data_IF_772265532551
#
_entry.id   IF_772265532551
#
_cell.length_a   1.000
_cell.length_b   1.000
_cell.length_c   1.000
_cell.angle_alpha   90.00
_cell.angle_beta   90.00
_cell.angle_gamma   90.00
#
_symmetry.space_group_name_H-M   'P 1'
#
loop_
_entity.id
_entity.type
_entity.pdbx_description
1 polymer ?
#
# COMPACT_ATOMS: atom_id res chain seq x y z
N UNK A 1 -18.03 0.32 -5.23
CA UNK A 1 -16.88 0.22 -5.70
C UNK A 1 -16.21 0.30 -4.49
N UNK A 2 -15.14 -1.10 -4.66
CA UNK A 2 -14.21 -1.49 -3.66
C UNK A 2 -13.07 0.20 -3.21
N UNK A 3 -12.48 0.11 -2.20
CA UNK A 3 -11.73 1.04 -1.68
C UNK A 3 -10.53 -0.18 -1.17
N UNK A 4 -9.14 0.59 -1.87
CA UNK A 4 -7.72 -0.07 -1.92
C UNK A 4 -7.19 1.26 -1.34
N UNK A 5 -5.99 0.50 -0.47
CA UNK A 5 -4.98 1.75 0.22
C UNK A 5 -3.75 1.39 -0.64
N UNK A 6 -3.10 2.31 -0.93
CA UNK A 6 -1.25 1.59 -1.63
C UNK A 6 -0.47 3.02 0.05
N UNK A 7 0.22 2.32 0.27
CA UNK A 7 1.09 3.11 1.75
C UNK A 7 2.84 2.79 0.88
N UNK A 8 3.21 3.87 1.05
CA UNK A 8 4.71 3.52 0.36
C UNK A 8 5.42 3.99 1.95
N UNK A 9 5.19 4.39 2.80
CA UNK A 9 6.37 4.14 4.30
C UNK A 9 5.94 3.47 5.23
N UNK A 10 6.16 3.25 6.12
CA UNK A 10 6.17 2.90 7.30
C UNK A 10 4.84 3.65 8.63
N UNK A 11 5.05 5.12 8.36
CA UNK A 11 3.79 5.66 8.96
C UNK A 11 2.27 5.60 7.88
N UNK A 12 2.33 5.69 6.90
CA UNK A 12 1.51 5.72 5.59
C UNK A 12 0.49 4.24 5.78
N UNK A 13 1.71 2.83 5.81
CA UNK A 13 0.74 1.70 6.06
C UNK A 13 -0.01 1.57 7.69
N UNK A 14 0.80 2.20 9.04
CA UNK A 14 -0.06 2.34 9.96
C UNK A 14 -1.12 2.82 9.95
N UNK A 15 -1.46 4.24 9.12
CA UNK A 15 -2.54 4.55 8.65
C UNK A 15 -3.34 4.12 8.02
N UNK A 16 -3.07 3.77 7.11
CA UNK A 16 -4.01 2.75 6.02
C UNK A 16 -4.99 1.32 6.70
N UNK A 17 -4.00 1.19 7.51
CA UNK A 17 -4.43 -0.29 8.54
C UNK A 17 -5.58 0.39 9.58
N UNK A 18 -5.08 1.49 10.28
CA UNK A 18 -6.04 2.15 11.00
C UNK A 18 -7.42 2.19 10.01
N UNK A 19 -7.76 2.95 8.78
CA UNK A 19 -8.79 2.94 8.06
C UNK A 19 -9.05 2.07 7.56
N UNK A 20 -8.67 0.98 7.25
CA UNK A 20 -8.90 0.08 6.24
C UNK A 20 -9.78 -0.76 7.51
N UNK A 21 -9.63 -0.87 8.63
CA UNK A 21 -9.99 -1.92 9.73
C UNK A 21 -11.03 -2.09 9.80
N UNK A 22 -11.85 -0.65 9.65
CA UNK A 22 -13.67 -0.96 9.83
C UNK A 22 -14.16 -1.62 8.86
N UNK A 23 -13.56 -1.25 7.40
CA UNK A 23 -14.02 -2.06 5.98
C UNK A 23 -13.84 -3.69 5.96
N UNK A 24 -12.32 -3.84 6.22
CA UNK A 24 -11.97 -5.03 5.37
C UNK A 24 -11.20 -4.63 4.44
N UNK A 25 -10.44 -3.34 3.78
CA UNK A 25 -10.63 -2.79 2.39
C UNK A 25 -9.08 -3.40 2.45
N UNK A 26 -8.38 -4.01 1.18
CA UNK A 26 -7.44 -4.06 0.94
C UNK A 26 -6.30 -3.01 0.94
N UNK A 27 -4.99 -3.56 1.82
CA UNK A 27 -4.07 -2.83 1.47
C UNK A 27 -3.01 -3.44 0.97
N UNK A 28 -2.47 -2.13 -0.17
CA UNK A 28 -0.78 -2.80 -0.50
C UNK A 28 0.33 -1.69 -0.11
N UNK A 29 1.67 -2.04 -0.09
CA UNK A 29 2.92 -1.92 0.63
C UNK A 29 4.18 -2.13 -0.12
N UNK A 30 4.87 -0.75 0.20
CA UNK A 30 6.13 -1.30 -0.33
C UNK A 30 7.09 -2.02 0.21
N UNK A 31 8.27 -2.66 -0.33
CA UNK A 31 8.80 -3.52 1.19
C UNK A 31 9.53 -2.99 1.79
N UNK A 32 9.86 -1.55 1.53
CA UNK A 32 10.40 -0.81 2.46
C UNK A 32 9.76 -0.09 3.77
N UNK A 33 8.49 -0.17 3.84
CA UNK A 33 6.78 0.24 4.31
C UNK A 33 7.34 -1.02 5.55
N UNK A 34 7.21 -2.02 5.32
CA UNK A 34 7.28 -2.79 6.53
C UNK A 34 8.68 -4.26 6.15
N UNK A 35 9.40 -4.56 7.16
CA UNK A 35 10.07 -5.15 6.94
C UNK A 35 9.34 -6.73 6.97
N UNK A 36 10.07 -7.68 6.35
CA UNK A 36 9.44 -9.15 6.04
C UNK A 36 8.99 -10.10 7.73
N UNK A 37 9.79 -9.79 8.55
CA UNK A 37 9.08 -10.27 10.19
C UNK A 37 7.75 -9.54 10.66
N UNK A 38 7.63 -8.15 10.10
CA UNK A 38 7.05 -7.86 10.85
C UNK A 38 5.62 -7.83 9.96
N UNK A 39 5.91 -7.83 8.66
CA UNK A 39 4.56 -8.18 7.43
C UNK A 39 4.43 -9.51 8.13
N UNK A 40 4.72 -10.60 8.65
CA UNK A 40 4.25 -11.84 9.17
C UNK A 40 3.11 -11.73 10.24
N UNK A 41 3.49 -10.77 11.31
CA UNK A 41 3.03 -9.69 12.06
C UNK A 41 1.66 -9.32 11.37
N UNK A 42 1.38 -8.77 10.02
CA UNK A 42 0.25 -8.42 10.18
C UNK A 42 -0.59 -9.33 9.13
N UNK A 43 -0.50 -10.63 9.15
CA UNK A 43 -1.47 -11.98 9.20
C UNK A 43 -3.22 -11.72 9.45
N UNK A 44 -3.36 -11.67 8.63
CA UNK A 44 -5.20 -11.52 8.79
C UNK A 44 -5.95 -10.19 8.49
N UNK A 45 -4.94 -8.79 8.09
CA UNK A 45 -5.33 -7.49 8.03
C UNK A 45 -5.01 -7.40 6.44
N UNK A 46 -5.23 -8.09 5.33
CA UNK A 46 -5.84 -7.89 3.95
C UNK A 46 -4.49 -6.51 3.28
N UNK A 47 -3.37 -7.22 4.20
CA UNK A 47 -1.94 -6.35 3.36
C UNK A 47 -1.26 -7.17 2.75
N UNK A 48 -0.77 -6.59 1.63
CA UNK A 48 0.34 -7.51 0.48
C UNK A 48 0.82 -6.52 0.47
N UNK A 49 2.34 -7.16 0.26
CA UNK A 49 3.67 -6.19 0.32
C UNK A 49 4.13 -6.48 -0.97
N UNK A 50 4.59 -5.58 -1.80
CA UNK A 50 5.73 -5.57 -2.73
C UNK A 50 6.85 -6.03 -2.58
N UNK A 51 7.68 -6.57 -3.16
CA UNK A 51 8.92 -7.05 -3.06
C UNK A 51 9.69 -6.57 -3.42
N UNK A 52 9.82 -5.15 -4.03
CA UNK A 52 10.35 -3.60 -4.13
C UNK A 52 9.99 -2.65 -3.40
N UNK A 53 11.18 -1.69 -3.30
CA UNK A 53 10.63 -0.48 -2.54
C UNK A 53 9.62 0.31 -2.86
N UNK A 54 9.05 1.53 -2.53
CA UNK A 54 8.49 2.21 -2.93
C UNK A 54 8.54 3.89 -2.97
N UNK A 55 9.33 3.91 -1.62
CA UNK A 55 9.07 5.34 -1.10
C UNK A 55 10.43 6.10 -1.72
N UNK A 56 10.16 7.40 -2.47
CA UNK A 56 11.15 8.05 -3.28
C UNK A 56 11.49 7.46 -4.50
N UNK A 57 10.83 6.28 -5.21
CA UNK A 57 10.87 5.73 -6.14
C UNK A 57 10.31 6.34 -6.94
N UNK A 58 11.03 6.55 -8.10
CA UNK A 58 10.07 7.62 -9.75
C UNK A 58 8.45 6.85 -10.00
N UNK A 59 7.93 7.91 -10.44
CA UNK A 59 6.49 8.23 -10.84
C UNK A 59 6.08 6.88 -11.83
N UNK A 60 6.96 6.07 -12.74
CA UNK A 60 6.74 5.58 -13.17
C UNK A 60 6.68 4.11 -12.28
N UNK A 61 7.46 3.49 -11.15
CA UNK A 61 7.41 2.49 -10.65
C UNK A 61 5.90 2.36 -9.68
N UNK A 62 5.45 3.88 -9.43
CA UNK A 62 4.45 3.93 -8.46
C UNK A 62 3.26 3.42 -9.88
N UNK A 63 3.48 4.07 -10.90
CA UNK A 63 2.32 3.93 -12.07
C UNK A 63 2.47 1.77 -12.56
N UNK A 64 3.21 1.26 -12.31
CA UNK A 64 3.34 0.04 -12.15
C UNK A 64 2.84 -0.78 -11.45
N UNK A 65 3.00 -0.41 -9.96
CA UNK A 65 2.54 -0.61 -8.98
C UNK A 65 0.84 -0.76 -8.43
N UNK A 66 0.87 0.63 -9.84
CA UNK A 66 -0.98 1.05 -9.34
C UNK A 66 -1.77 -0.23 -10.66
N UNK A 67 -0.99 -0.11 -11.57
CA UNK A 67 -1.46 -1.38 -12.50
C UNK A 67 -1.48 -2.72 -12.17
N UNK A 68 -0.59 -3.26 -11.15
CA UNK A 68 -0.58 -4.45 -10.06
C UNK A 68 -1.83 -4.47 -9.54
N UNK A 69 -2.16 -3.26 -8.86
CA UNK A 69 -3.47 -3.66 -8.00
C UNK A 69 -4.86 -3.45 -8.94
N UNK A 70 -4.54 -2.90 -9.42
CA UNK A 70 -5.96 -3.04 -10.27
C UNK A 70 -6.16 -4.32 -11.10
N UNK A 71 -5.41 -5.07 -11.55
CA UNK A 71 -5.18 -6.39 -11.59
C UNK A 71 -5.69 -7.44 -10.84
N UNK A 72 -5.58 -7.30 -9.65
CA UNK A 72 -6.20 -7.96 -8.45
C UNK A 72 -7.57 -7.58 -7.82
N UNK A 73 -7.61 -5.98 -8.26
CA UNK A 73 -8.88 -5.44 -7.63
C UNK A 73 -9.33 -4.45 -8.82
N UNK A 74 -9.95 -5.21 -9.71
CA UNK A 74 -10.54 -4.09 -11.29
C UNK A 74 -11.99 -3.14 -10.64
N UNK A 75 -11.77 -1.91 -11.58
CA UNK A 75 -12.63 -0.66 -10.84
C UNK A 75 -12.25 -0.47 -9.24
N UNK A 76 -11.81 -0.69 -8.71
CA UNK A 76 -11.40 -0.14 -7.14
C UNK A 76 -11.05 1.45 -7.42
N UNK A 77 -11.53 2.17 -6.39
CA UNK A 77 -10.43 3.41 -5.99
C UNK A 77 -9.94 3.15 -4.84
N UNK A 78 -8.44 3.56 -6.04
CA UNK A 78 -6.93 3.37 -4.66
C UNK A 78 -6.68 4.40 -4.42
N UNK A 79 -6.37 4.93 -3.15
CA UNK A 79 -5.74 5.58 -2.19
C UNK A 79 -4.56 5.44 -2.07
N UNK A 80 -3.83 6.27 -2.53
CA UNK A 80 -2.25 6.73 -2.69
C UNK A 80 -1.74 7.56 -1.45
N UNK A 81 -0.87 7.43 -0.51
CA UNK A 81 -0.37 7.70 -0.14
C UNK A 81 0.49 8.75 -0.70
N UNK A 82 0.57 10.15 -0.37
CA UNK A 82 1.77 11.20 -1.30
C UNK A 82 2.79 10.67 -0.64
N UNK A 83 3.77 10.71 -2.04
CA UNK A 83 5.26 10.40 -2.17
C UNK A 83 5.94 11.82 -1.74
N UNK A 84 5.24 12.89 -2.16
CA UNK A 84 6.19 14.48 -1.87
C UNK A 84 6.63 14.72 -0.11
N UNK A 85 7.50 14.55 0.03
CA UNK A 85 8.37 15.18 1.04
C UNK A 85 8.34 16.39 1.13
N UNK A 86 7.97 16.95 2.28
CA UNK A 86 7.61 18.87 3.11
C UNK A 86 8.66 19.56 2.26
N UNK A 87 8.82 19.73 1.22
CA UNK A 87 9.50 21.31 0.94
C UNK A 87 9.93 22.14 1.45
#
# INVERSE_FOLDING_TARGET
>A
MPTVFLAISPQGLKEAVQLASPTGSPIWCGSDAVSESEFQSLAGQSVTRFIYPLKDEPADVIDDALATIEEHHPGATIWVESHRTKA
#
